data_IF_215298833705
#
_entry.id   IF_215298833705
#
_cell.length_a   1.000
_cell.length_b   1.000
_cell.length_c   1.000
_cell.angle_alpha   90.00
_cell.angle_beta   90.00
_cell.angle_gamma   90.00
#
_symmetry.space_group_name_H-M   'P 1'
#
loop_
_entity.id
_entity.type
_entity.pdbx_description
1 polymer ?
#
# COMPACT_ATOMS: atom_id res chain seq x y z
N UNK A 1 3.25 18.55 8.32
CA UNK A 1 4.16 18.03 9.49
C UNK A 1 5.68 18.53 9.35
N UNK A 2 6.45 18.54 10.29
CA UNK A 2 7.72 18.78 10.43
C UNK A 2 8.17 17.83 11.28
N UNK A 3 9.54 17.45 10.81
CA UNK A 3 10.72 16.50 11.26
C UNK A 3 11.41 17.55 12.20
N UNK A 4 11.63 17.66 13.73
CA UNK A 4 12.79 18.14 13.95
C UNK A 4 12.93 17.96 15.38
N UNK A 5 13.67 18.00 16.21
CA UNK A 5 14.63 17.47 17.22
C UNK A 5 13.76 18.25 18.71
N UNK A 6 13.58 19.14 18.49
CA UNK A 6 12.73 20.17 20.04
C UNK A 6 12.61 21.36 18.61
N UNK A 7 11.74 22.03 19.41
CA UNK A 7 10.87 22.99 18.05
C UNK A 7 11.39 23.69 17.76
N UNK A 8 13.03 24.07 17.84
CA UNK A 8 14.08 25.23 17.60
C UNK A 8 14.90 24.68 16.52
N UNK A 9 15.00 23.02 17.04
CA UNK A 9 16.61 22.33 16.38
C UNK A 9 15.96 21.05 15.31
N UNK A 10 16.27 20.92 14.00
CA UNK A 10 16.50 20.06 13.04
C UNK A 10 16.80 18.95 13.73
N UNK A 11 16.53 17.91 13.65
CA UNK A 11 17.50 16.27 13.60
C UNK A 11 18.78 16.64 12.62
N UNK A 12 19.92 16.18 13.35
CA UNK A 12 21.08 16.11 12.42
C UNK A 12 20.69 14.59 11.53
N UNK A 13 21.18 15.33 10.13
CA UNK A 13 21.31 13.90 9.13
C UNK A 13 22.01 12.89 9.66
N UNK A 14 23.24 12.86 10.21
CA UNK A 14 23.66 11.38 10.72
C UNK A 14 22.50 10.66 11.63
N UNK A 15 21.92 11.30 12.62
CA UNK A 15 21.26 10.59 13.28
C UNK A 15 20.03 10.14 12.77
N UNK A 16 19.36 10.86 11.50
CA UNK A 16 17.79 10.71 10.69
C UNK A 16 18.25 9.72 10.13
N UNK A 17 19.19 9.42 9.36
CA UNK A 17 20.39 8.31 8.73
C UNK A 17 19.93 7.02 9.40
N UNK A 18 20.81 6.77 10.32
CA UNK A 18 20.54 6.08 11.77
C UNK A 18 19.52 5.22 12.03
N UNK A 19 18.64 6.15 12.27
CA UNK A 19 16.63 5.86 12.86
C UNK A 19 16.29 5.23 11.19
N UNK A 20 16.61 5.56 10.17
CA UNK A 20 16.15 5.53 8.72
C UNK A 20 16.87 3.58 8.42
N UNK A 21 18.06 3.58 9.14
CA UNK A 21 19.00 2.89 8.68
C UNK A 21 19.35 2.50 7.31
N UNK A 22 19.68 3.87 7.12
CA UNK A 22 20.38 4.08 6.01
C UNK A 22 21.80 4.61 5.53
N UNK A 23 22.12 4.21 4.98
CA UNK A 23 23.56 5.60 4.22
C UNK A 23 23.49 7.00 4.76
N UNK A 24 24.41 8.07 5.36
CA UNK A 24 24.24 8.86 5.40
C UNK A 24 24.07 9.31 3.91
N UNK A 25 25.04 9.54 2.85
CA UNK A 25 25.22 9.79 1.39
C UNK A 25 23.99 9.81 0.95
N UNK A 26 23.22 8.55 1.11
CA UNK A 26 21.91 8.17 0.06
C UNK A 26 21.04 8.96 1.04
N UNK A 27 20.78 9.45 2.04
CA UNK A 27 19.65 9.93 2.74
C UNK A 27 19.90 11.56 1.75
N UNK A 28 21.38 12.26 2.29
CA UNK A 28 21.51 13.56 1.69
C UNK A 28 21.12 13.81 0.66
N UNK A 29 21.47 12.84 -0.04
CA UNK A 29 21.34 12.95 -2.08
C UNK A 29 19.77 12.83 -2.22
N UNK A 30 18.90 12.11 -0.97
CA UNK A 30 17.51 11.89 -1.18
C UNK A 30 16.66 12.85 -0.71
N UNK A 31 17.35 13.76 0.15
CA UNK A 31 17.01 15.32 0.44
C UNK A 31 16.89 16.41 -0.54
N UNK A 32 18.24 16.36 -1.41
CA UNK A 32 18.28 17.30 -2.25
C UNK A 32 17.65 16.80 -3.37
N UNK A 33 17.45 15.54 -4.02
CA UNK A 33 16.10 15.58 -4.95
C UNK A 33 14.75 15.96 -4.01
N UNK A 34 14.37 15.82 -3.28
CA UNK A 34 12.97 16.21 -2.79
C UNK A 34 12.95 17.54 -2.71
N UNK A 35 13.91 18.18 -2.12
CA UNK A 35 14.19 19.86 -2.22
C UNK A 35 13.75 20.15 -3.73
N UNK A 36 14.50 19.77 -4.66
CA UNK A 36 14.39 20.25 -5.78
C UNK A 36 13.16 19.65 -6.62
N UNK A 37 12.23 18.88 -6.42
CA UNK A 37 10.66 18.27 -6.85
C UNK A 37 10.16 19.17 -5.61
N UNK A 38 10.27 20.07 -4.49
CA UNK A 38 9.52 21.10 -4.07
C UNK A 38 8.51 19.89 -3.25
N UNK A 39 8.59 18.79 -2.57
CA UNK A 39 8.23 17.94 -2.08
C UNK A 39 8.51 18.21 -0.25
N UNK A 40 9.56 18.49 -0.25
CA UNK A 40 10.43 19.11 1.47
C UNK A 40 11.05 20.52 1.10
N UNK A 41 10.70 21.20 2.52
CA UNK A 41 11.57 22.33 2.41
C UNK A 41 12.29 22.23 3.72
N UNK A 42 13.33 22.09 4.02
CA UNK A 42 14.60 22.15 4.77
C UNK A 42 15.04 23.62 5.41
N UNK A 43 14.72 24.03 6.88
CA UNK A 43 15.37 25.19 7.53
C UNK A 43 15.94 24.45 8.59
N UNK A 44 16.43 25.64 9.43
CA UNK A 44 17.24 25.49 10.41
C UNK A 44 16.36 24.66 12.08
N UNK A 45 14.97 25.26 11.50
CA UNK A 45 14.31 24.43 12.77
C UNK A 45 13.85 23.06 12.50
N UNK A 46 14.32 22.62 11.37
CA UNK A 46 13.51 21.65 10.50
C UNK A 46 13.37 20.81 9.39
N UNK A 47 13.10 19.94 9.14
CA UNK A 47 12.24 19.31 7.50
C UNK A 47 10.94 19.06 7.67
N UNK A 48 9.85 20.40 6.82
CA UNK A 48 8.52 20.71 6.83
C UNK A 48 8.15 19.73 4.99
N UNK A 49 7.28 19.20 5.36
CA UNK A 49 6.57 18.12 3.92
C UNK A 49 5.62 18.90 3.72
N UNK A 50 5.98 19.66 2.34
CA UNK A 50 4.47 20.25 1.58
C UNK A 50 3.59 20.06 1.17
N UNK A 51 3.42 18.74 0.65
CA UNK A 51 2.34 18.51 -0.05
C UNK A 51 1.44 17.40 1.16
N UNK A 52 1.55 17.24 2.39
CA UNK A 52 1.36 16.27 3.35
C UNK A 52 0.30 15.35 3.18
N UNK A 53 -0.88 16.23 3.36
CA UNK A 53 -1.86 15.89 2.72
C UNK A 53 -2.18 15.34 1.84
N UNK A 54 -1.78 16.11 0.66
CA UNK A 54 -1.98 14.74 -0.93
C UNK A 54 -1.54 13.48 -0.05
N UNK A 55 0.21 13.01 0.09
CA UNK A 55 0.50 12.19 0.49
C UNK A 55 -0.29 10.99 1.55
N UNK A 56 -0.88 11.67 2.36
CA UNK A 56 -1.98 11.21 3.11
C UNK A 56 -3.28 10.27 2.67
N UNK A 57 -3.93 11.39 1.28
CA UNK A 57 -5.06 11.15 0.61
C UNK A 57 -5.01 10.22 -0.29
N UNK A 58 -3.53 9.86 -0.50
CA UNK A 58 -3.05 8.89 -1.67
C UNK A 58 -2.81 7.47 -0.57
N UNK A 59 -2.12 7.83 0.24
CA UNK A 59 -1.90 5.91 1.19
C UNK A 59 -3.69 5.91 1.71
N UNK A 60 -4.47 6.86 1.82
CA UNK A 60 -6.00 6.23 2.55
C UNK A 60 -6.91 5.43 1.36
N UNK A 61 -6.35 6.22 -0.01
CA UNK A 61 -6.79 5.40 -1.47
C UNK A 61 -6.64 3.84 -1.75
N UNK A 62 -4.86 4.14 -1.42
CA UNK A 62 -4.58 2.46 -1.70
C UNK A 62 -4.57 1.64 -0.88
N UNK A 63 -5.41 1.90 0.74
CA UNK A 63 -5.32 1.12 1.62
C UNK A 63 -6.89 0.42 1.14
N UNK A 64 -7.93 1.43 1.26
CA UNK A 64 -8.81 0.97 0.49
C UNK A 64 -8.88 -0.23 -0.93
N UNK A 65 -8.56 0.64 -1.87
CA UNK A 65 -7.81 -0.33 -2.92
C UNK A 65 -7.26 -1.88 -3.01
N UNK A 66 -6.27 -2.09 -1.58
CA UNK A 66 -5.68 -3.29 -1.18
C UNK A 66 -6.57 -4.03 -0.21
N UNK A 67 -7.90 -3.51 -0.26
CA UNK A 67 -8.98 -4.64 0.65
C UNK A 67 -10.31 -4.84 -0.26
N UNK A 68 -9.98 -4.44 -1.61
CA UNK A 68 -11.29 -4.64 -2.73
C UNK A 68 -11.39 -5.63 -3.43
N UNK A 69 -9.81 -6.22 -3.82
CA UNK A 69 -9.71 -7.29 -4.54
C UNK A 69 -10.27 -8.63 -4.05
N UNK A 70 -11.38 -8.41 -3.63
CA UNK A 70 -12.03 -10.15 -3.14
C UNK A 70 -12.17 -10.79 -4.31
N UNK A 71 -11.12 -11.75 -4.61
CA UNK A 71 -11.32 -12.75 -5.49
C UNK A 71 -12.21 -13.74 -5.38
N UNK A 72 -13.36 -14.25 -6.07
CA UNK A 72 -14.44 -15.18 -6.08
C UNK A 72 -14.23 -16.33 -7.07
N UNK A 73 -14.44 -17.64 -6.42
CA UNK A 73 -14.55 -19.23 -7.15
C UNK A 73 -16.17 -19.28 -7.10
N UNK A 74 -16.47 -19.41 -8.49
CA UNK A 74 -17.73 -20.05 -8.74
C UNK A 74 -17.77 -21.18 -9.14
N UNK A 75 -19.00 -22.24 -8.41
CA UNK A 75 -18.82 -23.25 -8.77
C UNK A 75 -19.95 -23.84 -10.02
N UNK A 76 -19.31 -24.87 -11.18
CA UNK A 76 -19.91 -24.88 -12.67
C UNK A 76 -21.38 -25.23 -12.45
N UNK A 77 -21.49 -26.16 -11.27
CA UNK A 77 -23.26 -27.08 -11.13
C UNK A 77 -24.23 -25.88 -10.28
N UNK A 78 -23.34 -25.42 -9.47
CA UNK A 78 -24.44 -24.78 -8.50
C UNK A 78 -24.60 -23.31 -8.42
N UNK A 79 -23.31 -22.43 -9.02
CA UNK A 79 -23.38 -21.52 -9.75
C UNK A 79 -23.30 -20.36 -8.29
N UNK A 80 -22.55 -21.04 -7.47
CA UNK A 80 -22.71 -20.89 -5.84
C UNK A 80 -21.27 -19.95 -6.05
N UNK A 81 -21.21 -18.91 -5.01
CA UNK A 81 -19.46 -17.92 -4.89
C UNK A 81 -19.38 -18.32 -3.96
N UNK A 82 -17.75 -18.63 -3.93
CA UNK A 82 -16.97 -18.60 -2.40
C UNK A 82 -15.98 -17.56 -2.49
N UNK A 83 -15.35 -16.43 -1.78
CA UNK A 83 -14.42 -16.17 -1.58
C UNK A 83 -13.10 -16.43 -1.30
N UNK A 84 -12.55 -16.29 -2.19
CA UNK A 84 -10.77 -17.01 -2.37
C UNK A 84 -10.36 -16.98 -0.99
N UNK A 85 -10.50 -16.05 -0.43
CA UNK A 85 -10.01 -15.98 0.91
C UNK A 85 -10.06 -16.65 2.12
N UNK A 86 -11.36 -17.09 1.79
CA UNK A 86 -12.39 -18.34 2.71
C UNK A 86 -11.97 -19.50 2.12
N UNK A 87 -11.33 -19.62 1.25
CA UNK A 87 -11.16 -21.05 0.26
C UNK A 87 -9.75 -21.72 1.42
N UNK A 88 -10.17 -22.85 2.34
CA UNK A 88 -8.84 -23.21 2.80
C UNK A 88 -8.65 -24.18 1.51
N UNK A 89 -7.16 -25.30 1.89
CA UNK A 89 -6.20 -25.56 0.89
C UNK A 89 -7.46 -27.25 0.83
N UNK A 90 -8.63 -27.40 1.38
CA UNK A 90 -9.18 -28.36 1.27
C UNK A 90 -11.09 -27.63 0.52
N UNK A 91 -10.79 -26.80 -0.42
CA UNK A 91 -12.20 -26.81 -1.30
C UNK A 91 -11.57 -27.40 -2.27
N UNK A 92 -11.87 -28.68 -2.77
CA UNK A 92 -12.03 -29.52 -4.07
C UNK A 92 -13.16 -30.21 -4.17
N UNK A 93 -14.33 -29.92 -2.86
CA UNK A 93 -15.23 -29.85 -3.27
C UNK A 93 -16.47 -28.72 -2.86
N UNK A 94 -17.74 -28.68 -3.56
CA UNK A 94 -18.25 -27.04 -3.26
C UNK A 94 -19.15 -27.51 -1.97
N UNK A 95 -19.53 -26.80 -1.10
CA UNK A 95 -20.06 -26.58 0.12
C UNK A 95 -21.49 -26.60 -0.44
N UNK A 96 -21.97 -26.65 -1.01
CA UNK A 96 -23.54 -26.30 -1.81
C UNK A 96 -24.00 -27.68 -2.21
N UNK A 97 -22.98 -28.06 -3.17
CA UNK A 97 -23.63 -29.52 -4.06
C UNK A 97 -22.39 -30.48 -3.74
N UNK A 98 -21.43 -30.86 -2.98
CA UNK A 98 -21.05 -31.73 -2.87
C UNK A 98 -20.02 -32.23 -4.21
N UNK A 99 -19.84 -31.77 -5.26
CA UNK A 99 -19.55 -31.99 -6.27
C UNK A 99 -18.45 -31.63 -6.48
N UNK A 100 -16.88 -32.20 -7.37
CA UNK A 100 -14.98 -31.59 -7.59
C UNK A 100 -15.67 -30.30 -8.54
N UNK A 101 -15.38 -29.93 -7.98
CA UNK A 101 -14.83 -28.20 -9.12
C UNK A 101 -13.18 -28.70 -9.86
N UNK A 102 -14.02 -29.16 -11.01
CA UNK A 102 -12.68 -29.21 -12.18
C UNK A 102 -11.89 -28.16 -12.04
N UNK A 103 -11.12 -28.21 -12.25
CA UNK A 103 -9.73 -27.06 -11.99
C UNK A 103 -9.52 -25.82 -13.08
N UNK A 104 -10.28 -25.15 -13.02
CA UNK A 104 -10.55 -23.51 -13.93
C UNK A 104 -9.64 -23.00 -13.80
N UNK A 105 -8.43 -22.44 -14.55
CA UNK A 105 -7.39 -21.21 -14.94
C UNK A 105 -7.64 -20.16 -14.76
N UNK A 106 -7.77 -19.47 -13.92
CA UNK A 106 -7.71 -18.35 -13.61
C UNK A 106 -7.34 -16.82 -14.91
N UNK A 107 -8.81 -16.63 -15.52
CA UNK A 107 -8.53 -15.27 -16.42
C UNK A 107 -9.13 -14.34 -15.77
N UNK A 108 -8.17 -13.21 -15.17
CA UNK A 108 -8.27 -11.73 -14.78
C UNK A 108 -9.42 -11.13 -15.65
N UNK A 109 -10.69 -10.85 -15.29
CA UNK A 109 -11.12 -9.72 -16.06
C UNK A 109 -11.42 -8.68 -14.89
N UNK A 110 -10.70 -7.35 -15.27
CA UNK A 110 -11.13 -6.15 -14.79
C UNK A 110 -12.53 -5.76 -15.25
N UNK A 111 -13.25 -5.51 -14.37
CA UNK A 111 -14.43 -4.78 -14.47
C UNK A 111 -14.18 -3.70 -14.07
N UNK A 112 -14.49 -2.68 -15.04
CA UNK A 112 -14.86 -1.38 -14.47
C UNK A 112 -15.88 -0.71 -13.94
N UNK A 113 -16.86 -0.88 -13.01
CA UNK A 113 -18.18 -0.34 -12.74
C UNK A 113 -17.94 1.03 -12.76
N UNK A 114 -18.37 1.97 -13.65
CA UNK A 114 -18.47 3.24 -13.46
C UNK A 114 -20.03 3.72 -13.31
N UNK A 115 -19.99 4.47 -12.39
CA UNK A 115 -21.25 5.78 -12.01
C UNK A 115 -20.94 6.33 -10.96
#
# INVERSE_FOLDING_TARGET
PMVQANETTAYPHPWLASKLNIPLDLLEKTLEICIKQERISESNTGIKVLKFDYYQETKRRRSTKAEHTRSFKECPVCHFLVEVSKVTARMEICPQCSKKGEEVTLVLKEVETGD
#
